data_IF_478379897632
#
_entry.id   IF_478379897632
#
_cell.length_a   1.000
_cell.length_b   1.000
_cell.length_c   1.000
_cell.angle_alpha   90.00
_cell.angle_beta   90.00
_cell.angle_gamma   90.00
#
_symmetry.space_group_name_H-M   'P 1'
#
loop_
_entity.id
_entity.type
_entity.pdbx_description
1 polymer ?
#
# COMPACT_ATOMS: atom_id res chain seq x y z
N UNK A 1 16.11 -6.12 8.34
CA UNK A 1 14.30 -5.38 8.40
C UNK A 1 14.03 -4.50 9.38
N UNK A 2 14.02 -3.38 9.01
CA UNK A 2 13.42 -2.30 10.19
C UNK A 2 11.96 -2.11 10.64
N UNK A 3 11.37 -1.73 8.95
CA UNK A 3 10.07 -1.21 9.51
C UNK A 3 9.12 -2.00 8.50
N UNK A 4 8.90 -3.86 8.87
CA UNK A 4 8.16 -4.50 7.32
C UNK A 4 6.76 -4.36 7.33
N UNK A 5 6.01 -5.25 6.00
CA UNK A 5 4.80 -4.87 5.84
C UNK A 5 3.82 -5.61 5.98
N UNK A 6 4.57 -6.95 7.38
CA UNK A 6 3.35 -7.54 8.22
C UNK A 6 3.26 -6.51 9.14
N UNK A 7 4.21 -5.99 9.55
CA UNK A 7 4.11 -5.97 10.97
C UNK A 7 2.97 -4.53 10.46
N UNK A 8 3.52 -3.45 9.41
CA UNK A 8 2.47 -2.83 9.02
C UNK A 8 1.13 -2.77 8.76
N UNK A 9 0.64 -4.17 8.09
CA UNK A 9 -0.53 -4.64 8.42
C UNK A 9 -1.09 -4.61 9.53
N UNK A 10 -0.72 -5.40 10.50
CA UNK A 10 -1.23 -5.77 11.78
C UNK A 10 -1.01 -4.37 12.86
N UNK A 11 -0.26 -3.50 12.16
CA UNK A 11 -0.77 -2.35 13.14
C UNK A 11 -2.04 -1.69 12.50
N UNK A 12 -1.95 -1.81 11.35
CA UNK A 12 -3.48 -0.93 10.92
C UNK A 12 -4.81 -2.34 11.26
N UNK A 13 -4.41 -3.19 11.16
CA UNK A 13 -5.49 -4.42 11.95
C UNK A 13 -5.93 -3.88 13.06
N UNK A 14 -4.56 -3.69 14.41
CA UNK A 14 -5.22 -3.75 15.53
C UNK A 14 -6.41 -2.56 15.90
N UNK A 15 -6.35 -1.45 14.57
CA UNK A 15 -7.27 -0.18 14.41
C UNK A 15 -8.70 -0.84 14.73
N UNK A 16 -8.91 -2.00 14.50
CA UNK A 16 -10.61 -2.67 14.29
C UNK A 16 -11.16 -1.96 13.48
N UNK A 17 -10.92 -1.57 12.33
CA UNK A 17 -11.68 -0.77 10.97
C UNK A 17 -12.26 -1.87 10.48
N UNK A 18 -13.07 -1.73 10.06
CA UNK A 18 -14.20 -2.08 9.15
C UNK A 18 -13.44 -2.38 7.73
N UNK A 19 -12.83 -3.72 7.48
CA UNK A 19 -12.17 -3.88 6.42
C UNK A 19 -13.74 -4.08 4.85
N UNK A 20 -13.19 -3.30 3.74
CA UNK A 20 -14.79 -3.04 2.71
C UNK A 20 -14.01 -3.98 1.67
N UNK A 21 -13.07 -4.95 1.85
CA UNK A 21 -12.81 -5.64 0.50
C UNK A 21 -11.82 -6.52 0.74
N UNK A 22 -11.89 -7.82 0.43
CA UNK A 22 -10.86 -8.59 0.01
C UNK A 22 -9.30 -8.23 -0.55
N UNK A 23 -8.37 -8.09 0.14
CA UNK A 23 -6.76 -8.05 -0.29
C UNK A 23 -7.04 -8.14 -1.56
N UNK A 24 -6.48 -7.40 -2.64
CA UNK A 24 -6.81 -7.47 -4.31
C UNK A 24 -5.03 -6.28 -4.61
N UNK A 25 -4.62 -7.30 -5.96
CA UNK A 25 -3.47 -6.56 -6.54
C UNK A 25 -4.00 -5.69 -6.42
N UNK A 26 -3.02 -4.41 -6.58
CA UNK A 26 -2.84 -3.03 -7.39
C UNK A 26 -2.25 -3.54 -8.87
N UNK A 27 -2.62 -3.08 -9.73
CA UNK A 27 -1.56 -3.60 -11.00
C UNK A 27 -0.56 -4.48 -10.98
N UNK A 28 0.74 -3.89 -11.79
CA UNK A 28 2.10 -4.80 -11.09
C UNK A 28 2.89 -4.20 -9.95
N UNK A 29 2.06 -3.54 -8.85
CA UNK A 29 3.09 -3.00 -7.95
C UNK A 29 2.78 -3.55 -6.47
N UNK A 30 1.60 -4.42 -6.23
CA UNK A 30 1.83 -5.11 -5.26
C UNK A 30 0.06 -5.49 -4.78
N UNK A 31 -0.20 -5.26 -3.47
CA UNK A 31 -1.29 -5.32 -2.73
C UNK A 31 -2.02 -4.26 -2.41
N UNK A 32 -3.02 -4.51 -2.51
CA UNK A 32 -3.86 -3.25 -1.77
C UNK A 32 -5.02 -3.75 -0.71
N UNK A 33 -5.41 -2.79 0.30
CA UNK A 33 -6.54 -3.93 1.51
C UNK A 33 -7.06 -2.71 1.96
N UNK A 34 -8.15 -2.41 1.56
CA UNK A 34 -9.58 -1.18 1.79
C UNK A 34 -9.61 -1.59 2.97
N UNK A 35 -10.32 -0.45 3.98
CA UNK A 35 -10.40 -0.22 5.51
C UNK A 35 -11.53 0.64 5.59
N UNK A 36 -12.48 0.89 6.63
CA UNK A 36 -12.86 2.08 6.11
C UNK A 36 -12.21 3.03 6.77
N UNK A 37 -12.13 4.39 5.57
CA UNK A 37 -11.21 5.59 5.67
C UNK A 37 -9.72 5.21 5.87
N UNK A 38 -9.12 4.25 5.34
CA UNK A 38 -7.71 4.32 5.39
C UNK A 38 -7.67 2.66 4.48
N UNK A 39 -6.22 3.10 3.34
CA UNK A 39 -6.00 1.86 2.30
C UNK A 39 -4.78 1.63 2.72
N UNK A 40 -4.25 0.60 2.87
CA UNK A 40 -3.11 -0.22 3.26
C UNK A 40 -2.89 -0.81 2.19
N UNK A 41 -1.19 -0.06 1.53
CA UNK A 41 -0.88 -0.83 0.02
C UNK A 41 0.87 -1.39 0.10
N UNK A 42 0.84 -2.30 -0.28
CA UNK A 42 2.36 -2.67 -0.55
C UNK A 42 2.79 -2.45 -2.15
N UNK A 43 4.33 -2.29 -1.97
CA UNK A 43 4.58 -1.59 -2.77
C UNK A 43 5.97 -3.32 -3.27
N UNK A 44 5.82 -4.16 -4.71
CA UNK A 44 6.32 -5.46 -4.77
C UNK A 44 7.79 -5.76 -4.47
N UNK A 45 8.51 -6.28 -4.21
CA UNK A 45 10.30 -5.73 -4.35
C UNK A 45 10.60 -4.53 -4.12
N UNK A 46 10.13 -3.70 -3.20
CA UNK A 46 10.85 -2.45 -2.72
C UNK A 46 11.13 -2.83 -1.41
N UNK A 47 12.55 -2.04 -0.79
CA UNK A 47 12.77 -1.80 0.37
C UNK A 47 12.02 -0.92 0.97
N UNK A 48 13.05 -0.83 2.18
CA UNK A 48 12.23 0.41 3.52
C UNK A 48 12.38 2.28 2.18
N UNK A 49 12.99 2.31 1.74
CA UNK A 49 13.23 3.40 1.15
C UNK A 49 12.46 3.31 -0.95
N UNK A 50 11.09 3.24 -0.41
CA UNK A 50 10.43 2.79 -1.61
C UNK A 50 10.71 2.93 -3.20
N UNK A 51 10.62 4.68 -3.21
CA UNK A 51 11.24 5.03 -4.44
C UNK A 51 12.16 5.10 -4.57
N UNK A 52 13.21 4.76 -3.77
CA UNK A 52 14.82 4.26 -4.47
C UNK A 52 14.82 3.30 -5.00
N UNK A 53 13.73 1.63 -4.34
CA UNK A 53 13.66 0.52 -5.21
C UNK A 53 13.05 0.02 -6.06
N UNK A 54 11.87 1.53 -6.79
CA UNK A 54 10.80 0.88 -7.16
C UNK A 54 10.31 2.15 -7.96
N UNK A 55 10.74 3.05 -8.66
CA UNK A 55 10.28 4.58 -8.63
C UNK A 55 9.17 4.61 -9.80
N UNK A 56 8.86 3.76 -10.58
CA UNK A 56 8.19 3.53 -11.51
C UNK A 56 6.28 3.37 -10.64
N UNK A 57 6.57 2.48 -9.68
CA UNK A 57 5.88 1.96 -9.09
C UNK A 57 5.19 3.01 -7.78
N UNK A 58 6.57 3.39 -7.05
CA UNK A 58 5.74 4.76 -5.91
C UNK A 58 5.40 5.64 -7.20
N UNK A 59 5.81 6.26 -7.72
CA UNK A 59 5.00 7.57 -8.41
C UNK A 59 3.65 6.92 -8.74
N UNK A 60 3.47 5.75 -9.76
CA UNK A 60 1.68 5.50 -9.92
C UNK A 60 1.13 5.24 -8.32
N UNK A 61 1.80 4.92 -7.21
CA UNK A 61 1.17 4.85 -5.74
C UNK A 61 0.66 5.97 -5.70
N UNK A 62 1.78 7.33 -5.77
CA UNK A 62 1.19 8.80 -5.28
C UNK A 62 0.40 9.29 -6.33
N UNK A 63 0.18 8.88 -7.88
CA UNK A 63 -0.66 9.81 -8.34
C UNK A 63 -1.91 8.95 -8.41
N UNK A 64 -2.52 7.41 -7.96
CA UNK A 64 -3.59 6.75 -7.66
C UNK A 64 -4.13 7.17 -6.15
N UNK A 65 -3.05 7.08 -5.64
CA UNK A 65 -4.08 6.94 -3.98
C UNK A 65 -3.46 8.19 -2.90
N UNK A 66 -2.30 9.09 -3.60
CA UNK A 66 -2.27 10.50 -2.54
C UNK A 66 -2.82 11.78 -3.49
N UNK A 67 -2.77 11.82 -4.76
CA UNK A 67 -2.60 13.36 -5.94
C UNK A 67 -3.99 12.55 -6.15
N UNK A 68 -4.76 11.97 -6.02
CA UNK A 68 -6.13 11.46 -6.81
C UNK A 68 -5.72 11.36 -8.46
N UNK A 69 -4.58 11.66 -9.03
CA UNK A 69 -4.80 11.80 -10.59
C UNK A 69 -5.19 10.01 -11.31
N UNK A 70 -6.28 10.76 -11.83
CA UNK A 70 -6.66 9.38 -12.64
C UNK A 70 -5.56 8.91 -14.18
N UNK A 71 -4.96 8.06 -14.20
CA UNK A 71 -4.35 7.52 -14.93
C UNK A 71 -5.20 7.53 -16.30
#
# INVERSE_FOLDING_TARGET
MVCDFIGGLWAVESLKLQRLGKRKPWSTGGFVEEFKGLTYLTVKGAGHLVPMWKPVEAKRMLDLFVLERKA
#
